data_IF_483805149596
#
_entry.id   IF_483805149596
#
_cell.length_a   1.000
_cell.length_b   1.000
_cell.length_c   1.000
_cell.angle_alpha   90.00
_cell.angle_beta   90.00
_cell.angle_gamma   90.00
#
_symmetry.space_group_name_H-M   'P 1'
#
loop_
_entity.id
_entity.type
_entity.pdbx_description
1 polymer ?
#
# COMPACT_ATOMS: atom_id res chain seq x y z
N UNK A 1 5.96 -22.03 19.00
CA UNK A 1 7.27 -21.33 18.91
C UNK A 1 7.16 -20.54 19.94
N UNK A 2 8.69 -20.49 21.26
CA UNK A 2 9.00 -19.70 21.60
C UNK A 2 9.78 -18.70 21.12
N UNK A 3 9.92 -17.29 20.81
CA UNK A 3 11.19 -16.58 20.29
C UNK A 3 11.71 -15.76 21.20
N UNK A 4 12.72 -16.32 22.08
CA UNK A 4 13.35 -15.69 23.29
C UNK A 4 13.40 -13.99 22.66
N UNK A 5 13.52 -12.97 23.21
CA UNK A 5 13.74 -11.52 22.85
C UNK A 5 15.27 -11.33 23.10
N UNK A 6 16.03 -11.62 22.14
CA UNK A 6 17.47 -11.49 22.27
C UNK A 6 17.89 -11.70 20.73
N UNK A 7 19.01 -11.09 20.77
CA UNK A 7 19.88 -10.98 19.54
C UNK A 7 20.43 -12.00 18.66
N UNK A 8 20.21 -13.02 19.47
CA UNK A 8 21.00 -14.61 18.65
C UNK A 8 20.15 -14.84 17.47
N UNK A 9 20.82 -15.14 16.51
CA UNK A 9 20.28 -15.88 14.98
C UNK A 9 19.19 -16.76 15.56
N UNK A 10 17.93 -16.47 14.76
CA UNK A 10 17.07 -17.42 14.32
C UNK A 10 17.51 -18.41 13.70
N UNK A 11 17.21 -19.53 14.50
CA UNK A 11 17.14 -20.86 13.52
C UNK A 11 15.84 -20.87 12.61
N UNK A 12 16.47 -21.56 11.21
CA UNK A 12 15.49 -21.50 10.44
C UNK A 12 14.48 -20.82 10.08
N UNK A 13 14.72 -19.68 9.38
CA UNK A 13 13.36 -18.12 9.29
C UNK A 13 12.19 -18.58 8.60
N UNK A 14 12.43 -18.97 7.61
CA UNK A 14 11.48 -20.02 6.29
C UNK A 14 10.19 -20.37 7.27
N UNK A 15 10.83 -21.00 7.98
CA UNK A 15 9.67 -21.99 8.74
C UNK A 15 7.97 -20.76 9.76
N UNK A 16 8.84 -19.54 9.83
CA UNK A 16 8.27 -18.22 10.54
C UNK A 16 7.87 -16.88 9.97
N UNK A 17 8.25 -16.93 9.12
CA UNK A 17 8.05 -15.56 8.16
C UNK A 17 8.45 -15.47 6.91
N UNK A 18 7.45 -15.19 6.09
CA UNK A 18 6.90 -14.49 4.74
C UNK A 18 8.27 -13.49 3.92
N UNK A 19 8.66 -12.71 5.06
CA UNK A 19 9.12 -11.76 4.45
C UNK A 19 10.55 -11.89 3.71
N UNK A 20 10.46 -11.48 2.78
CA UNK A 20 11.95 -12.21 1.37
C UNK A 20 13.08 -10.99 2.08
N UNK A 21 13.23 -10.58 2.86
CA UNK A 21 14.32 -10.20 3.19
C UNK A 21 15.05 -11.40 4.40
N UNK A 22 14.45 -12.03 4.98
CA UNK A 22 14.56 -12.98 6.35
C UNK A 22 14.64 -14.28 5.29
N UNK A 23 14.13 -14.81 4.57
CA UNK A 23 14.33 -16.01 3.81
C UNK A 23 15.61 -15.99 3.21
N UNK A 24 15.45 -17.83 3.27
CA UNK A 24 16.39 -18.25 2.46
C UNK A 24 16.32 -19.05 1.17
N UNK A 25 15.09 -19.20 0.94
CA UNK A 25 14.52 -20.32 -0.18
C UNK A 25 13.30 -19.39 -0.38
N UNK A 26 12.77 -19.65 -1.14
CA UNK A 26 11.50 -19.36 -2.63
C UNK A 26 11.66 -17.44 -3.01
N UNK A 27 13.04 -16.61 -2.79
CA UNK A 27 13.45 -15.48 -3.06
C UNK A 27 13.63 -15.40 -4.44
N UNK A 28 12.83 -14.18 -4.55
CA UNK A 28 13.29 -14.28 -6.15
C UNK A 28 13.73 -11.99 -6.17
N UNK A 29 15.01 -11.99 -6.98
CA UNK A 29 14.68 -10.20 -7.45
C UNK A 29 13.83 -9.90 -8.56
N UNK A 30 14.18 -8.48 -8.82
CA UNK A 30 13.29 -8.22 -9.83
C UNK A 30 13.62 -8.26 -11.23
N UNK A 31 14.65 -9.03 -11.38
CA UNK A 31 14.26 -9.47 -13.03
C UNK A 31 13.83 -11.08 -13.36
N UNK A 32 12.92 -11.30 -12.11
CA UNK A 32 12.13 -12.99 -11.75
C UNK A 32 13.64 -14.04 -12.12
N UNK A 33 14.48 -13.54 -11.76
CA UNK A 33 15.90 -14.62 -10.95
C UNK A 33 15.45 -14.97 -10.01
N UNK A 34 15.56 -16.75 -9.56
CA UNK A 34 15.33 -16.93 -7.87
C UNK A 34 17.07 -16.36 -7.87
N UNK A 35 17.30 -15.73 -6.71
CA UNK A 35 18.02 -15.13 -5.70
C UNK A 35 19.26 -16.48 -5.34
N UNK A 36 20.64 -16.50 -5.69
CA UNK A 36 20.93 -17.65 -5.33
C UNK A 36 21.59 -17.69 -3.79
N UNK A 37 21.80 -18.91 -3.57
CA UNK A 37 21.61 -18.91 -1.98
C UNK A 37 22.86 -18.81 -1.23
N UNK A 38 23.85 -18.71 -2.02
CA UNK A 38 25.21 -17.89 -1.52
C UNK A 38 25.12 -16.08 -1.12
N UNK A 39 23.67 -15.53 -1.52
CA UNK A 39 23.39 -13.74 -1.34
C UNK A 39 22.11 -14.24 -0.38
N UNK A 40 21.21 -14.84 0.33
CA UNK A 40 20.40 -14.73 0.89
C UNK A 40 20.60 -15.23 2.59
N UNK A 41 19.82 -14.84 3.50
CA UNK A 41 18.92 -14.04 3.18
C UNK A 41 19.54 -12.43 3.26
N UNK A 42 18.84 -11.67 2.75
CA UNK A 42 19.72 -10.39 2.83
C UNK A 42 20.06 -9.33 4.18
N UNK A 43 18.96 -10.25 5.20
CA UNK A 43 19.19 -9.62 6.69
C UNK A 43 19.10 -10.68 7.53
N UNK A 44 20.03 -11.24 8.41
CA UNK A 44 20.07 -12.50 8.96
C UNK A 44 19.07 -11.72 10.28
N UNK A 45 18.21 -12.74 10.00
CA UNK A 45 16.74 -12.79 11.22
C UNK A 45 17.94 -13.36 12.62
N UNK A 46 17.55 -12.58 13.80
CA UNK A 46 17.40 -12.42 15.20
C UNK A 46 16.20 -13.18 15.62
N UNK A 47 16.31 -13.62 17.00
CA UNK A 47 14.93 -14.16 17.91
C UNK A 47 14.01 -12.89 18.07
N UNK A 48 14.50 -11.54 18.19
CA UNK A 48 13.39 -10.71 18.49
C UNK A 48 12.62 -10.27 17.14
N UNK A 49 13.53 -10.82 16.02
CA UNK A 49 12.25 -10.19 14.41
C UNK A 49 11.11 -11.20 14.49
N UNK A 50 11.38 -12.33 15.01
CA UNK A 50 10.21 -13.31 14.94
C UNK A 50 9.54 -13.92 16.63
N UNK A 51 8.06 -13.88 16.02
CA UNK A 51 7.17 -13.94 14.75
C UNK A 51 7.56 -12.91 14.41
N UNK A 52 7.67 -12.34 13.12
CA UNK A 52 7.29 -11.07 12.34
C UNK A 52 5.90 -11.09 12.45
N UNK A 53 5.80 -10.11 13.49
CA UNK A 53 4.12 -9.81 13.68
C UNK A 53 2.92 -9.65 12.57
N UNK A 54 3.19 -9.78 11.22
CA UNK A 54 3.22 -9.40 9.97
C UNK A 54 2.54 -10.90 9.61
N UNK A 55 3.07 -12.14 9.54
CA UNK A 55 2.71 -13.30 9.30
C UNK A 55 1.80 -13.95 10.41
N UNK A 56 0.19 -13.97 10.11
CA UNK A 56 -1.02 -14.32 11.44
C UNK A 56 -0.33 -15.53 11.48
N UNK A 57 0.12 -16.54 12.24
CA UNK A 57 0.00 -17.80 13.15
C UNK A 57 -1.91 -18.19 13.09
N UNK A 58 -1.67 -18.55 11.46
CA UNK A 58 -2.81 -19.48 11.25
C UNK A 58 -2.77 -21.39 11.36
N UNK A 59 -3.86 -22.04 12.01
CA UNK A 59 -3.92 -23.08 12.48
C UNK A 59 -4.45 -24.01 11.42
N UNK A 60 -4.61 -25.25 10.80
CA UNK A 60 -5.61 -25.57 10.18
C UNK A 60 -5.23 -27.23 10.03
N UNK A 61 -6.29 -27.39 11.18
CA UNK A 61 -6.18 -28.75 11.73
C UNK A 61 -5.61 -29.57 12.99
N UNK A 62 -5.30 -28.40 13.36
CA UNK A 62 -4.11 -28.18 14.72
C UNK A 62 -2.39 -28.34 14.12
N UNK A 63 -2.33 -27.92 13.00
CA UNK A 63 -1.37 -28.20 12.39
C UNK A 63 -0.51 -26.46 11.83
N UNK A 64 0.47 -26.09 12.07
CA UNK A 64 0.94 -25.29 11.96
C UNK A 64 0.85 -24.81 9.58
N UNK A 65 -0.11 -23.63 9.84
CA UNK A 65 -0.07 -23.61 8.33
C UNK A 65 1.60 -22.65 8.04
N UNK A 66 2.40 -23.17 6.93
CA UNK A 66 3.27 -22.66 6.10
C UNK A 66 3.12 -21.15 6.37
N UNK A 67 4.06 -20.05 6.41
CA UNK A 67 4.04 -18.13 6.84
C UNK A 67 3.50 -17.99 5.34
N UNK A 68 4.13 -18.88 3.93
CA UNK A 68 3.49 -18.37 3.04
C UNK A 68 1.92 -18.12 2.56
N UNK A 69 1.67 -19.55 3.03
CA UNK A 69 -0.05 -19.47 2.83
C UNK A 69 -0.93 -18.74 3.87
N UNK A 70 -0.33 -18.56 4.99
CA UNK A 70 -1.17 -17.60 6.10
C UNK A 70 -0.82 -16.30 5.36
N UNK A 71 -0.16 -15.76 4.57
CA UNK A 71 0.59 -14.55 4.13
C UNK A 71 -0.41 -14.37 3.14
N UNK A 72 -0.41 -15.53 1.55
CA UNK A 72 -1.44 -15.26 0.96
C UNK A 72 -3.36 -15.01 1.73
N UNK A 73 -3.12 -15.82 2.59
CA UNK A 73 -4.81 -15.72 3.13
C UNK A 73 -5.24 -14.26 3.69
N UNK A 74 -4.07 -13.79 4.49
CA UNK A 74 -4.12 -12.02 5.03
C UNK A 74 -4.39 -11.46 3.67
N UNK A 75 -3.84 -11.59 2.92
CA UNK A 75 -3.58 -10.90 1.60
C UNK A 75 -4.76 -10.36 0.75
N UNK A 76 -5.30 -11.97 0.93
CA UNK A 76 -6.66 -12.16 -0.07
C UNK A 76 -7.94 -11.58 0.89
N UNK A 77 -7.57 -12.19 1.98
CA UNK A 77 -8.66 -11.41 2.85
C UNK A 77 -8.75 -9.73 2.93
N UNK A 78 -8.18 -9.01 3.22
CA UNK A 78 -7.40 -7.74 2.96
C UNK A 78 -7.67 -7.16 1.21
N UNK A 79 -7.66 -8.08 0.23
CA UNK A 79 -7.65 -7.96 -1.36
C UNK A 79 -9.16 -7.35 -1.45
N UNK A 80 -9.14 -5.76 -2.42
CA UNK A 80 -10.39 -5.11 -3.25
C UNK A 80 -9.77 -4.82 -4.18
N UNK A 81 -10.93 -5.03 -5.14
CA UNK A 81 -10.95 -4.78 -6.28
C UNK A 81 -11.10 -3.05 -6.78
N UNK A 82 -11.91 -1.86 -5.76
CA UNK A 82 -12.26 -0.86 -6.31
C UNK A 82 -12.77 -0.43 -4.64
N UNK A 83 -11.98 1.19 -4.87
CA UNK A 83 -12.06 2.34 -3.61
C UNK A 83 -12.59 3.18 -4.06
N UNK A 84 -13.76 3.51 -3.29
CA UNK A 84 -14.49 4.77 -3.50
C UNK A 84 -15.05 5.57 -2.81
N UNK A 85 -14.97 7.16 -2.59
CA UNK A 85 -15.30 7.87 -1.57
C UNK A 85 -15.30 9.16 -2.22
N UNK A 86 -15.74 10.01 -1.09
CA UNK A 86 -16.45 11.20 -1.53
C UNK A 86 -15.18 11.90 -1.30
N UNK A 87 -15.23 13.14 -1.75
CA UNK A 87 -14.14 14.47 -1.90
C UNK A 87 -14.75 16.06 -2.06
N UNK A 88 -14.29 16.74 -1.00
CA UNK A 88 -14.62 18.05 -0.92
C UNK A 88 -13.34 18.94 -0.69
N UNK A 89 -13.69 19.89 -2.15
CA UNK A 89 -12.68 20.96 -2.20
C UNK A 89 -13.13 22.81 -2.41
N UNK A 90 -14.02 23.06 -2.09
CA UNK A 90 -15.04 24.07 -1.89
C UNK A 90 -14.17 25.37 -1.13
N UNK A 91 -14.02 26.02 -2.05
CA UNK A 91 -12.98 27.38 -1.55
C UNK A 91 -13.76 27.88 -0.50
N UNK A 92 -15.20 28.34 -0.51
CA UNK A 92 -15.71 29.04 0.19
C UNK A 92 -15.83 28.58 1.82
N UNK A 93 -15.29 27.64 1.90
CA UNK A 93 -15.23 26.27 3.49
C UNK A 93 -14.43 26.04 3.32
N UNK A 94 -13.43 26.62 2.88
CA UNK A 94 -11.82 26.05 2.96
C UNK A 94 -11.79 24.15 2.86
N UNK A 95 -12.50 23.57 2.43
CA UNK A 95 -12.75 22.39 2.04
C UNK A 95 -11.50 21.50 1.41
N UNK A 96 -10.90 20.49 2.44
CA UNK A 96 -10.29 19.63 1.83
C UNK A 96 -10.01 18.51 1.97
N UNK A 97 -9.62 17.54 0.77
CA UNK A 97 -9.88 16.18 1.43
C UNK A 97 -8.99 15.14 1.20
N UNK A 98 -8.05 14.21 2.05
CA UNK A 98 -7.46 13.61 2.10
C UNK A 98 -7.41 11.80 2.20
N UNK A 99 -7.86 11.11 0.80
CA UNK A 99 -7.43 9.58 1.33
C UNK A 99 -5.86 8.70 1.65
N UNK A 100 -6.63 8.54 2.96
CA UNK A 100 -4.99 7.17 3.21
C UNK A 100 -5.36 5.85 3.24
N UNK A 101 -4.14 5.16 2.31
CA UNK A 101 -4.22 4.00 2.28
C UNK A 101 -3.19 2.92 2.73
N UNK A 102 -3.45 2.08 3.15
CA UNK A 102 -2.65 1.23 3.75
C UNK A 102 -2.53 -0.25 3.58
N UNK A 103 -1.26 -0.77 2.94
CA UNK A 103 -1.20 -1.96 2.12
C UNK A 103 -0.19 -3.24 3.00
N UNK A 104 -0.70 -3.61 4.71
CA UNK A 104 -0.32 -3.78 5.74
C UNK A 104 0.64 -5.04 4.94
N UNK A 105 0.21 -5.98 4.28
CA UNK A 105 0.87 -7.13 3.62
C UNK A 105 1.53 -7.17 2.52
N UNK A 106 2.27 -6.22 2.23
CA UNK A 106 2.76 -6.04 0.89
C UNK A 106 4.08 -6.48 1.24
N UNK A 107 5.04 -6.48 2.66
CA UNK A 107 6.12 -7.04 3.55
C UNK A 107 6.06 -8.06 3.06
N UNK A 108 5.26 -8.93 3.13
CA UNK A 108 4.97 -11.09 2.90
C UNK A 108 5.36 -11.00 1.65
N UNK A 109 5.43 -10.42 0.33
CA UNK A 109 5.51 -10.36 -1.01
C UNK A 109 6.43 -9.47 -1.51
N UNK A 110 6.77 -8.46 -1.18
CA UNK A 110 7.78 -7.79 -1.54
C UNK A 110 8.17 -6.64 -0.74
N UNK A 111 10.19 -6.99 -0.65
CA UNK A 111 10.40 -5.88 0.27
C UNK A 111 11.39 -5.21 -0.52
N UNK A 112 12.15 -4.18 -0.03
CA UNK A 112 13.02 -3.39 -0.18
C UNK A 112 14.02 -3.70 0.17
N UNK A 113 15.36 -4.31 -0.14
CA UNK A 113 17.09 -4.40 -0.03
C UNK A 113 17.77 -3.26 -0.11
N UNK A 114 17.64 -2.31 1.14
CA UNK A 114 18.66 -1.00 1.20
C UNK A 114 20.50 -1.23 0.99
N UNK A 115 20.68 -2.55 1.33
CA UNK A 115 22.27 -2.78 1.13
C UNK A 115 22.37 -2.90 -0.43
N UNK A 116 21.45 -3.22 -1.50
CA UNK A 116 21.75 -2.79 -3.20
C UNK A 116 22.49 -1.54 -3.43
N UNK A 117 23.15 -1.26 -4.14
CA UNK A 117 23.49 -0.43 -4.75
C UNK A 117 23.27 1.07 -4.90
N UNK A 118 21.74 0.99 -5.94
CA UNK A 118 21.26 1.47 -6.12
C UNK A 118 19.74 1.24 -6.15
N UNK A 119 18.90 2.14 -6.73
CA UNK A 119 17.46 1.67 -6.18
C UNK A 119 16.70 0.84 -7.81
N UNK A 120 17.69 1.28 -8.84
CA UNK A 120 17.45 0.16 -10.14
C UNK A 120 18.51 -0.78 -10.21
N UNK A 121 18.84 -0.89 -8.91
CA UNK A 121 19.37 -2.41 -8.94
C UNK A 121 18.47 -3.83 -9.08
N UNK A 122 18.44 -4.98 -9.60
CA UNK A 122 17.85 -6.24 -9.72
C UNK A 122 17.49 -6.97 -8.51
N UNK A 123 18.61 -6.69 -7.30
CA UNK A 123 18.43 -7.07 -5.98
C UNK A 123 17.72 -5.77 -5.14
N UNK A 124 17.37 -4.73 -5.69
CA UNK A 124 16.71 -3.74 -4.95
C UNK A 124 15.16 -4.21 -4.21
N UNK A 125 13.96 -4.77 -5.55
CA UNK A 125 13.58 -5.29 -4.72
C UNK A 125 13.29 -6.91 -4.58
N UNK A 126 13.40 -7.10 -3.79
CA UNK A 126 13.01 -9.00 -3.28
C UNK A 126 11.67 -9.09 -3.25
N UNK A 127 11.35 -10.58 -3.54
CA UNK A 127 10.25 -11.13 -3.63
C UNK A 127 10.08 -12.43 -2.99
N UNK A 128 8.91 -12.49 -2.01
CA UNK A 128 8.86 -13.80 -1.77
C UNK A 128 7.93 -14.71 -2.71
N UNK A 129 8.04 -15.92 -3.43
CA UNK A 129 7.12 -16.67 -4.28
C UNK A 129 6.27 -17.95 -3.00
N UNK A 130 5.07 -17.11 -2.73
CA UNK A 130 4.29 -17.47 -1.99
C UNK A 130 3.40 -18.73 -2.35
N UNK A 131 3.03 -18.99 -3.72
CA UNK A 131 2.77 -19.65 -4.15
C UNK A 131 3.05 -20.84 -5.36
N UNK A 132 4.10 -20.71 -5.29
CA UNK A 132 5.50 -21.47 -6.28
C UNK A 132 5.37 -21.09 -7.90
N UNK A 133 4.99 -19.86 -8.14
CA UNK A 133 4.73 -19.67 -9.17
C UNK A 133 6.14 -18.57 -9.74
N UNK A 134 7.03 -18.11 -8.89
CA UNK A 134 8.33 -17.38 -9.14
C UNK A 134 7.88 -15.73 -9.22
N UNK A 135 7.17 -15.45 -7.96
CA UNK A 135 6.44 -14.23 -7.71
C UNK A 135 5.54 -13.21 -9.21
N UNK A 136 5.16 -14.44 -9.30
CA UNK A 136 4.26 -14.02 -10.54
C UNK A 136 2.43 -14.05 -10.59
N UNK A 137 2.70 -14.35 -9.53
CA UNK A 137 0.90 -14.78 -8.92
C UNK A 137 0.37 -13.96 -8.13
N UNK A 138 1.19 -13.21 -7.48
CA UNK A 138 0.76 -12.58 -6.03
C UNK A 138 0.08 -10.90 -6.30
N UNK A 139 -0.18 -10.20 -5.08
CA UNK A 139 -0.86 -9.36 -5.64
C UNK A 139 0.07 -7.91 -5.52
N UNK A 140 1.86 -8.27 -5.17
CA UNK A 140 2.88 -7.61 -5.43
C UNK A 140 3.94 -8.25 -6.77
N UNK A 141 3.56 -7.86 -8.14
CA UNK A 141 4.39 -9.44 -9.09
C UNK A 141 5.57 -7.77 -9.41
N UNK A 142 6.59 -8.74 -10.04
CA UNK A 142 7.73 -7.87 -10.71
C UNK A 142 7.09 -6.59 -11.60
N UNK A 143 5.92 -7.25 -12.39
CA UNK A 143 5.38 -6.71 -13.33
C UNK A 143 4.62 -5.56 -12.94
N UNK A 144 3.77 -4.81 -11.37
CA UNK A 144 2.95 -4.47 -11.25
C UNK A 144 3.93 -3.42 -10.24
N UNK A 145 4.88 -3.71 -9.60
CA UNK A 145 5.51 -2.78 -8.64
C UNK A 145 6.77 -2.27 -9.46
N UNK A 146 6.95 -0.53 -8.94
CA UNK A 146 7.91 -0.04 -9.61
C UNK A 146 8.59 0.61 -8.13
N UNK A 147 9.65 1.36 -8.30
CA UNK A 147 10.38 1.85 -7.39
C UNK A 147 10.55 3.61 -7.74
N UNK A 148 10.05 4.04 -6.77
CA UNK A 148 10.15 5.21 -6.52
C UNK A 148 10.16 6.59 -5.32
N UNK A 149 11.21 7.24 -5.49
CA UNK A 149 12.09 7.73 -4.24
C UNK A 149 12.34 6.59 -3.37
N UNK A 150 12.76 5.40 -3.38
CA UNK A 150 13.92 4.70 -2.54
C UNK A 150 11.85 3.73 -2.24
N UNK A 151 10.60 4.35 -2.73
CA UNK A 151 9.43 3.11 -2.39
C UNK A 151 8.80 2.48 -3.28
N UNK A 152 8.86 0.90 -2.68
CA UNK A 152 8.07 -0.07 -3.66
C UNK A 152 6.63 0.95 -4.04
N UNK A 153 6.09 1.09 -5.00
CA UNK A 153 4.71 1.33 -5.11
C UNK A 153 4.29 0.53 -6.50
N UNK A 154 3.03 0.07 -6.30
CA UNK A 154 1.55 -0.37 -7.59
C UNK A 154 1.23 0.74 -8.15
N UNK A 155 0.60 0.49 -9.04
CA UNK A 155 -0.31 1.71 -9.51
C UNK A 155 -1.61 1.09 -9.45
N UNK A 156 -2.84 2.02 -9.41
CA UNK A 156 -4.42 1.24 -9.56
C UNK A 156 -4.02 1.09 -11.28
N UNK A 157 -5.52 0.49 -11.60
CA UNK A 157 -5.72 -0.20 -12.87
C UNK A 157 -6.57 0.66 -13.64
N UNK A 158 -6.89 1.94 -12.98
CA UNK A 158 -7.36 3.31 -13.84
C UNK A 158 -8.39 3.65 -12.43
N UNK A 159 -8.97 4.81 -12.39
CA UNK A 159 -9.84 5.71 -11.89
C UNK A 159 -10.93 6.69 -13.10
N UNK A 160 -12.02 6.52 -12.20
CA UNK A 160 -12.96 7.80 -12.69
C UNK A 160 -13.21 8.67 -11.41
N UNK A 161 -13.54 10.15 -11.98
CA UNK A 161 -14.18 11.09 -10.92
C UNK A 161 -15.89 11.78 -11.45
N UNK A 162 -16.20 11.79 -10.48
CA UNK A 162 -18.33 11.95 -10.47
C UNK A 162 -18.12 13.26 -10.07
N UNK A 163 -19.29 14.20 -10.47
CA UNK A 163 -19.49 15.36 -9.24
C UNK A 163 -21.06 15.14 -8.58
N UNK A 164 -21.54 15.83 -8.43
CA UNK A 164 -22.62 15.60 -7.62
C UNK A 164 -24.09 15.26 -8.27
N UNK A 165 -23.97 15.76 -9.61
CA UNK A 165 -24.81 15.50 -10.76
C UNK A 165 -24.72 14.11 -11.76
N UNK A 166 -23.78 13.53 -11.25
CA UNK A 166 -23.02 11.91 -11.63
C UNK A 166 -22.86 12.42 -12.76
N UNK A 167 -22.25 13.68 -13.28
CA UNK A 167 -21.26 13.85 -14.70
C UNK A 167 -19.78 13.22 -14.47
N UNK A 168 -19.05 12.11 -15.60
CA UNK A 168 -18.04 11.63 -15.16
C UNK A 168 -16.25 11.91 -15.90
N UNK A 169 -15.55 12.17 -15.44
CA UNK A 169 -14.61 11.97 -15.83
C UNK A 169 -13.22 10.96 -15.74
N UNK A 170 -12.84 10.64 -16.92
CA UNK A 170 -11.52 9.31 -16.52
C UNK A 170 -10.33 9.65 -17.09
N UNK A 171 -10.66 11.13 -17.41
CA UNK A 171 -8.79 11.89 -18.39
C UNK A 171 -9.08 13.15 -17.28
N UNK A 172 -7.75 13.69 -17.64
CA UNK A 172 -7.36 15.34 -17.08
C UNK A 172 -6.88 15.49 -15.54
N UNK A 173 -6.86 14.54 -14.96
CA UNK A 173 -6.99 14.41 -13.57
C UNK A 173 -5.18 14.35 -13.87
N UNK A 174 -4.20 15.33 -12.71
CA UNK A 174 -3.24 15.60 -12.96
C UNK A 174 -2.45 14.94 -11.38
N UNK A 175 -1.84 13.65 -11.45
CA UNK A 175 -1.20 13.28 -10.20
C UNK A 175 -0.10 14.10 -10.37
N UNK A 176 0.62 14.63 -8.81
CA UNK A 176 2.02 15.14 -8.62
C UNK A 176 2.27 14.33 -7.30
N UNK A 177 3.61 14.41 -6.61
CA UNK A 177 4.88 14.64 -7.84
C UNK A 177 4.72 12.87 -8.92
N UNK A 178 4.91 13.46 -10.34
CA UNK A 178 5.17 12.53 -10.48
C UNK A 178 4.47 12.61 -12.50
N UNK A 179 5.13 11.67 -13.23
CA UNK A 179 4.23 11.82 -14.50
C UNK A 179 3.11 10.30 -14.88
N UNK A 180 2.73 10.34 -13.73
CA UNK A 180 1.89 8.94 -13.73
C UNK A 180 0.37 9.71 -13.80
N UNK A 181 -0.55 8.89 -14.91
CA UNK A 181 -1.87 9.18 -15.08
C UNK A 181 -2.93 9.03 -13.90
N UNK A 182 -2.50 8.00 -12.64
CA UNK A 182 -3.41 7.36 -12.36
C UNK A 182 -3.15 7.25 -10.84
N UNK A 183 -3.79 6.98 -9.99
CA UNK A 183 -3.62 6.78 -8.38
C UNK A 183 -2.53 5.49 -8.43
N UNK A 184 -1.03 5.89 -7.17
CA UNK A 184 -0.40 5.50 -6.59
C UNK A 184 -0.27 5.17 -6.04
N UNK A 185 0.02 4.16 -4.95
CA UNK A 185 0.33 3.39 -3.52
C UNK A 185 1.94 2.99 -2.95
N UNK A 186 2.48 4.05 -2.88
CA UNK A 186 4.00 4.09 -2.43
C UNK A 186 3.90 3.22 -1.14
N UNK A 187 5.13 3.09 -0.87
CA UNK A 187 5.33 2.29 0.64
C UNK A 187 4.41 1.42 1.66
N UNK A 188 4.55 1.72 2.32
CA UNK A 188 3.26 0.92 3.49
C UNK A 188 1.85 1.55 3.33
N UNK A 189 1.84 2.94 3.65
CA UNK A 189 1.11 4.02 3.41
C UNK A 189 1.60 4.97 2.42
N UNK A 190 0.21 5.62 1.96
CA UNK A 190 0.32 6.67 1.09
C UNK A 190 -0.77 7.10 1.03
N UNK A 191 -1.21 8.68 0.69
CA UNK A 191 -1.96 9.81 1.20
C UNK A 191 -1.89 10.58 -0.66
N UNK A 192 -3.55 10.17 -0.51
CA UNK A 192 -4.17 11.35 -1.83
C UNK A 192 -4.62 12.34 -1.48
N UNK A 193 -4.52 13.32 -1.77
CA UNK A 193 -4.77 14.61 -1.08
C UNK A 193 -5.87 15.08 -2.79
N UNK A 194 -6.42 15.70 -2.83
CA UNK A 194 -7.24 16.53 -3.42
C UNK A 194 -6.96 18.03 -3.20
N UNK A 195 -6.72 18.34 -4.67
CA UNK A 195 -6.87 19.87 -4.79
C UNK A 195 -5.84 20.69 -4.15
N UNK A 196 -5.17 20.05 -3.49
CA UNK A 196 -4.39 20.35 -2.01
C UNK A 196 -2.65 20.51 -2.73
N UNK A 197 -2.11 21.68 -3.01
CA UNK A 197 -0.90 21.95 -2.75
C UNK A 197 -0.31 22.57 -1.69
N UNK A 198 -0.47 22.45 -0.59
CA UNK A 198 -0.26 23.07 1.09
C UNK A 198 -0.13 21.80 1.44
N UNK A 199 -0.23 22.61 3.08
CA UNK A 199 -0.77 21.54 4.12
C UNK A 199 -1.96 20.62 4.07
N UNK A 200 -2.31 19.57 3.24
CA UNK A 200 -3.24 18.73 3.58
C UNK A 200 -4.32 18.80 4.74
N UNK A 201 -5.32 17.56 4.53
CA UNK A 201 -5.99 17.71 5.73
C UNK A 201 -5.07 16.92 7.12
N UNK A 202 -4.10 15.93 6.84
CA UNK A 202 -3.27 15.17 7.52
C UNK A 202 -2.25 15.81 7.83
N UNK A 203 -1.45 16.16 6.71
CA UNK A 203 -0.03 16.98 6.62
C UNK A 203 0.93 15.98 6.24
N UNK A 204 0.52 15.11 5.61
CA UNK A 204 1.47 13.74 4.56
C UNK A 204 2.35 14.35 4.00
N UNK A 205 3.38 14.01 4.27
CA UNK A 205 4.61 14.34 2.91
C UNK A 205 5.36 13.48 2.08
N UNK A 206 5.64 12.41 2.91
CA UNK A 206 6.80 11.13 2.23
C UNK A 206 5.88 10.24 1.26
N UNK A 207 5.06 10.11 1.42
CA UNK A 207 4.29 8.96 0.55
C UNK A 207 2.84 10.01 -0.11
N UNK A 208 3.18 11.14 -0.01
CA UNK A 208 1.76 11.59 -0.59
C UNK A 208 1.73 11.94 -2.30
N UNK A 209 0.36 11.92 -2.86
CA UNK A 209 0.29 12.20 -3.78
C UNK A 209 -0.41 13.49 -4.06
N UNK A 210 -1.09 14.10 -5.21
CA UNK A 210 -1.77 15.67 -5.29
C UNK A 210 -2.47 15.18 -6.14
N UNK A 211 -3.86 15.04 -6.68
CA UNK A 211 -4.62 14.72 -7.38
C UNK A 211 -5.64 16.31 -7.82
N UNK A 212 -5.20 16.89 -9.16
CA UNK A 212 -5.91 18.20 -9.68
C UNK A 212 -6.42 18.02 -11.04
N UNK A 213 -6.82 18.64 -11.27
CA UNK A 213 -8.46 18.37 -12.72
C UNK A 213 -9.67 17.86 -12.76
N UNK A 214 -9.76 17.58 -11.45
CA UNK A 214 -10.81 16.94 -11.36
C UNK A 214 -12.27 17.75 -11.26
N UNK A 215 -13.41 17.47 -10.57
CA UNK A 215 -14.71 18.22 -10.14
C UNK A 215 -13.90 18.79 -9.19
N UNK A 216 -14.47 20.12 -8.58
CA UNK A 216 -14.22 20.77 -7.18
C UNK A 216 -14.96 19.77 -5.49
N UNK A 217 -16.44 19.24 -6.09
CA UNK A 217 -17.10 18.66 -5.41
C UNK A 217 -17.49 17.18 -5.85
N UNK A 218 -17.48 15.90 -5.04
CA UNK A 218 -17.69 14.99 -5.80
C UNK A 218 -17.46 13.39 -5.03
N UNK A 219 -17.09 12.55 -6.28
CA UNK A 219 -17.14 11.39 -5.71
C UNK A 219 -15.99 10.47 -6.67
N UNK A 220 -14.68 9.46 -6.22
CA UNK A 220 -14.30 9.26 -7.40
C UNK A 220 -14.06 7.64 -6.97
N UNK A 221 -13.90 6.87 -7.87
CA UNK A 221 -13.32 5.45 -7.82
C UNK A 221 -12.27 4.97 -8.13
N UNK A 222 -11.61 4.20 -7.79
CA UNK A 222 -9.72 3.69 -7.55
C UNK A 222 -10.16 2.05 -8.54
N UNK A 223 -10.13 2.16 -9.36
CA UNK A 223 -9.82 0.85 -9.67
C UNK A 223 -8.43 0.17 -9.16
N UNK A 224 -8.61 -0.87 -8.44
CA UNK A 224 -7.19 -1.63 -7.93
C UNK A 224 -7.33 -3.09 -8.24
N UNK A 225 -8.36 -3.79 -9.16
CA UNK A 225 -8.83 -4.76 -9.74
C UNK A 225 -7.44 -5.77 -9.46
N UNK A 226 -6.42 -5.22 -10.42
CA UNK A 226 -4.83 -5.96 -10.25
C UNK A 226 -4.89 -6.92 -10.74
N UNK A 227 -5.54 -7.32 -12.12
CA UNK A 227 -5.77 -8.36 -12.95
C UNK A 227 -6.95 -9.63 -12.55
N UNK A 228 -7.78 -8.92 -12.19
CA UNK A 228 -8.58 -9.64 -11.11
C UNK A 228 -8.39 -10.14 -9.44
N UNK A 229 -7.07 -9.19 -8.98
CA UNK A 229 -6.28 -10.55 -8.04
C UNK A 229 -6.96 -9.51 -6.52
N UNK A 230 -7.24 -7.75 -7.41
CA UNK A 230 -7.33 -6.95 -6.07
C UNK A 230 -6.17 -6.85 -5.33
N UNK A 231 -6.16 -5.59 -4.62
CA UNK A 231 -4.81 -4.95 -3.93
C UNK A 231 -5.30 -5.18 -2.23
N UNK A 232 -4.30 -5.45 -1.64
CA UNK A 232 -4.56 -5.27 -0.11
C UNK A 232 -4.90 -4.20 0.66
N UNK A 233 -6.06 -3.09 0.07
CA UNK A 233 -6.02 -1.89 0.78
C UNK A 233 -6.78 -1.49 2.04
N UNK A 234 -6.70 -0.78 3.11
CA UNK A 234 -7.32 -0.81 3.81
C UNK A 234 -6.81 1.16 4.16
N UNK A 235 -7.85 1.72 4.90
CA UNK A 235 -7.87 3.16 5.41
C UNK A 235 -9.21 3.96 5.28
N UNK A 236 -8.88 4.99 5.15
CA UNK A 236 -10.04 5.88 4.97
C UNK A 236 -9.75 7.46 4.31
N UNK A 237 -11.38 7.46 3.76
CA UNK A 237 -11.20 9.10 3.69
C UNK A 237 -11.42 10.32 4.59
N UNK A 238 -10.69 11.46 4.80
CA UNK A 238 -10.60 12.51 5.94
C UNK A 238 -10.70 13.89 4.94
N UNK A 239 -12.24 14.58 5.52
CA UNK A 239 -12.33 15.70 5.18
C UNK A 239 -12.39 16.27 6.32
N UNK A 240 -11.54 17.53 5.81
CA UNK A 240 -11.73 19.19 7.09
C UNK A 240 -12.35 20.01 6.15
N UNK A 241 -14.08 20.78 6.93
CA UNK A 241 -14.29 21.91 6.63
C UNK A 241 -14.10 23.00 7.29
N UNK A 242 -13.34 24.45 6.69
CA UNK A 242 -13.70 25.59 7.60
C UNK A 242 -14.46 26.38 7.18
N UNK A 243 -15.30 27.10 7.57
CA UNK A 243 -16.26 28.57 7.11
C UNK A 243 -15.79 29.73 7.95
N UNK A 244 -14.71 30.74 7.22
CA UNK A 244 -14.08 31.62 7.60
C UNK A 244 -15.18 32.38 7.63
N UNK A 245 -16.72 32.10 7.50
CA UNK A 245 -17.45 33.28 7.74
C UNK A 245 -18.46 32.93 9.04
N UNK A 246 -17.93 31.81 10.09
CA UNK A 246 -18.42 31.76 10.97
C UNK A 246 -18.64 32.62 12.18
N UNK A 247 -19.38 33.43 12.65
CA UNK A 247 -19.96 34.43 13.82
C UNK A 247 -19.07 33.87 14.88
N UNK A 248 -18.31 34.70 15.83
CA UNK A 248 -17.72 35.01 16.83
C UNK A 248 -17.99 33.86 17.82
N UNK A 249 -17.14 32.82 18.60
CA UNK A 249 -17.78 32.33 19.57
C UNK A 249 -18.65 31.01 18.76
N UNK A 250 -18.56 31.04 17.34
CA UNK A 250 -19.17 29.34 17.25
C UNK A 250 -18.54 28.98 16.25
N UNK A 251 -18.32 27.69 16.24
CA UNK A 251 -17.59 26.55 15.54
C UNK A 251 -17.58 26.19 14.75
N UNK A 252 -17.14 26.68 13.43
CA UNK A 252 -17.09 26.96 11.90
C UNK A 252 -16.58 25.86 11.59
N UNK A 253 -15.72 24.95 12.05
CA UNK A 253 -15.03 23.90 11.72
C UNK A 253 -15.34 22.53 11.75
N UNK A 254 -15.44 21.16 10.87
CA UNK A 254 -15.75 20.44 11.06
C UNK A 254 -14.78 19.58 10.02
N UNK A 255 -14.90 18.24 10.80
CA UNK A 255 -14.23 16.89 9.99
C UNK A 255 -15.52 15.78 10.10
N UNK A 256 -14.68 15.30 8.97
CA UNK A 256 -15.95 13.50 8.45
C UNK A 256 -14.51 12.66 8.31
N UNK A 257 -14.45 11.56 9.01
CA UNK A 257 -13.65 10.54 8.86
C UNK A 257 -15.16 9.37 7.56
N UNK A 258 -14.66 8.62 6.71
CA UNK A 258 -15.64 7.78 5.99
C UNK A 258 -14.07 6.50 5.91
N UNK A 259 -14.53 5.49 6.10
CA UNK A 259 -13.88 3.86 5.98
C UNK A 259 -14.06 4.01 4.09
N UNK A 260 -12.98 3.85 3.59
CA UNK A 260 -13.17 3.43 2.11
C UNK A 260 -14.55 2.05 1.88
N UNK A 261 -15.01 2.45 0.66
CA UNK A 261 -16.33 1.83 0.40
C UNK A 261 -15.54 1.21 -0.57
N UNK A 262 -15.75 -0.40 -0.50
CA UNK A 262 -15.33 -1.40 -1.82
C UNK A 262 -15.50 -2.22 -2.06
N UNK A 263 -15.10 -2.75 -3.42
CA UNK A 263 -15.13 -4.18 -3.79
C UNK A 263 -14.55 -5.21 -3.47
N UNK A 264 -15.21 -6.51 -3.34
CA UNK A 264 -13.88 -7.67 -3.52
C UNK A 264 -13.76 -8.69 -4.96
#
# INVERSE_FOLDING_TARGET
MHFPQNANTAAAPDATTADPLFRTANVYGATGTLASAGTLPKIAAANYDLPDMSTPYTIVGGVAVSPLVQATNLTDALSVRSINNQYANDQVINAKTDWVFSMPTRRYNVAANYAAPTTADATYRIYTDLNANAAADERFTIGNTAVTNGAICVNSDGQSFYDREETSKVSGAVFSPGTVTQTRFCGETSVLSFADSGVSVLGGSVARQNVSGVYVNGWSNVNTSNSGRGLPILGASFIKLSNPSATAGTSGTYGITWPHRFTR
#
